data_IF_306972509795
#
_entry.id   IF_306972509795
#
_cell.length_a   1.000
_cell.length_b   1.000
_cell.length_c   1.000
_cell.angle_alpha   90.00
_cell.angle_beta   90.00
_cell.angle_gamma   90.00
#
_symmetry.space_group_name_H-M   'P 1'
#
loop_
_entity.id
_entity.type
_entity.pdbx_description
1 polymer ?
#
# COMPACT_ATOMS: atom_id res chain seq x y z
N UNK A 1 -11.77 15.36 -28.40
CA UNK A 1 -12.32 15.89 -26.57
C UNK A 1 -10.88 15.50 -25.53
N UNK A 2 -10.52 14.20 -25.36
CA UNK A 2 -9.91 14.26 -24.23
C UNK A 2 -8.31 14.45 -24.27
N UNK A 3 -8.09 14.70 -25.50
CA UNK A 3 -6.28 15.18 -25.72
C UNK A 3 -6.36 16.90 -25.60
N UNK A 4 -7.33 17.85 -25.70
CA UNK A 4 -7.55 18.52 -25.69
C UNK A 4 -7.78 19.30 -24.02
N UNK A 5 -8.06 18.80 -22.94
CA UNK A 5 -8.38 18.84 -22.01
C UNK A 5 -7.17 18.03 -20.88
N UNK A 6 -6.25 17.34 -21.55
CA UNK A 6 -4.57 17.18 -21.28
C UNK A 6 -3.82 18.28 -21.63
N UNK A 7 -4.22 19.16 -22.73
CA UNK A 7 -3.08 20.66 -23.08
C UNK A 7 -3.92 21.71 -22.02
N UNK A 8 -5.54 21.54 -22.20
CA UNK A 8 -6.05 23.11 -22.00
C UNK A 8 -5.62 22.96 -20.33
N UNK A 9 -5.96 21.78 -20.03
CA UNK A 9 -5.43 21.86 -18.13
C UNK A 9 -3.87 21.48 -17.65
N UNK A 10 -3.26 21.38 -18.72
CA UNK A 10 -1.86 21.62 -18.27
C UNK A 10 -1.24 20.36 -17.30
N UNK A 11 -2.35 19.13 -17.50
CA UNK A 11 -2.18 17.73 -16.85
C UNK A 11 -0.92 16.83 -16.82
N UNK A 12 -0.18 17.16 -17.87
CA UNK A 12 1.19 16.53 -17.93
C UNK A 12 2.09 17.52 -17.33
N UNK A 13 2.30 18.64 -17.27
CA UNK A 13 3.23 19.37 -16.21
C UNK A 13 2.93 18.89 -15.00
N UNK A 14 1.36 19.16 -14.59
CA UNK A 14 1.05 18.55 -13.59
C UNK A 14 1.45 17.17 -12.76
N UNK A 15 1.15 16.22 -13.50
CA UNK A 15 1.35 14.85 -13.25
C UNK A 15 2.58 15.10 -12.93
N UNK A 16 4.01 15.86 -13.62
CA UNK A 16 5.05 15.40 -13.31
C UNK A 16 5.40 16.23 -11.76
N UNK A 17 4.95 17.35 -11.56
CA UNK A 17 5.40 18.35 -10.03
C UNK A 17 4.17 17.48 -9.21
N UNK A 18 3.13 17.23 -9.32
CA UNK A 18 2.64 16.30 -8.14
C UNK A 18 2.94 14.68 -7.84
N UNK A 19 3.71 13.64 -8.95
CA UNK A 19 4.13 12.85 -8.99
C UNK A 19 5.55 12.76 -8.23
N UNK A 20 6.43 14.15 -8.46
CA UNK A 20 7.75 14.79 -7.41
C UNK A 20 7.14 14.76 -6.15
N UNK A 21 6.23 15.20 -5.98
CA UNK A 21 5.93 15.11 -4.31
C UNK A 21 5.37 14.11 -3.74
N UNK A 22 4.54 13.31 -4.38
CA UNK A 22 4.27 11.62 -3.80
C UNK A 22 5.93 11.10 -3.20
N UNK A 23 6.82 11.00 -4.57
CA UNK A 23 7.55 10.71 -4.76
C UNK A 23 8.76 11.13 -3.35
N UNK A 24 9.09 12.45 -3.48
CA UNK A 24 9.48 13.33 -2.21
C UNK A 24 9.00 12.77 -0.93
N UNK A 25 7.80 12.49 -0.42
CA UNK A 25 6.83 12.51 0.73
C UNK A 25 7.60 11.02 0.80
N UNK A 26 7.34 10.08 0.39
CA UNK A 26 7.67 8.79 0.76
C UNK A 26 8.99 8.66 0.73
N UNK A 27 10.11 9.09 -0.19
CA UNK A 27 11.37 9.12 -0.07
C UNK A 27 11.69 9.43 1.69
N UNK A 28 11.19 10.88 2.09
CA UNK A 28 12.03 11.26 3.66
C UNK A 28 11.24 10.15 4.63
N UNK A 29 10.22 9.40 4.23
CA UNK A 29 9.64 8.43 5.03
C UNK A 29 10.07 6.72 5.20
N UNK A 30 10.76 6.67 4.15
CA UNK A 30 11.54 5.70 4.43
C UNK A 30 12.70 5.42 5.34
N UNK A 31 13.56 6.38 5.74
CA UNK A 31 14.48 5.81 7.07
C UNK A 31 13.87 5.83 8.23
N UNK A 32 12.33 6.31 8.32
CA UNK A 32 11.89 6.37 9.72
C UNK A 32 10.91 4.78 9.94
N UNK A 33 10.53 4.09 9.15
CA UNK A 33 9.73 3.06 8.82
C UNK A 33 10.57 1.70 7.91
N UNK A 34 11.06 0.57 8.52
CA UNK A 34 11.38 -0.30 8.45
C UNK A 34 11.18 -1.26 7.43
N UNK A 35 9.22 -1.19 7.27
CA UNK A 35 8.90 -1.84 5.80
C UNK A 35 8.81 -1.41 4.98
N UNK A 36 8.86 0.05 4.72
CA UNK A 36 9.24 0.90 3.49
C UNK A 36 10.85 0.92 2.96
N UNK A 37 10.79 0.81 1.93
CA UNK A 37 11.94 0.40 1.09
C UNK A 37 12.27 1.54 0.20
N UNK A 38 11.18 1.87 -0.64
CA UNK A 38 11.38 2.99 -1.28
C UNK A 38 10.21 3.15 -2.57
N UNK A 39 10.08 4.18 -3.44
CA UNK A 39 9.37 4.36 -4.51
C UNK A 39 9.83 4.46 -5.89
N UNK A 40 9.35 3.93 -6.60
CA UNK A 40 9.43 4.12 -8.20
C UNK A 40 8.64 4.71 -8.72
N UNK A 41 9.09 6.19 -9.55
CA UNK A 41 7.79 7.55 -10.15
C UNK A 41 8.10 7.59 -11.13
N UNK A 42 6.90 7.64 -12.29
CA UNK A 42 7.02 8.67 -13.33
C UNK A 42 6.06 9.04 -13.69
N UNK A 43 5.79 10.81 -13.67
CA UNK A 43 4.54 10.91 -13.55
C UNK A 43 3.64 10.85 -12.23
N UNK A 44 2.30 10.33 -12.95
CA UNK A 44 1.52 9.82 -11.61
C UNK A 44 1.25 7.93 -11.41
N UNK A 45 2.13 7.63 -12.06
CA UNK A 45 2.76 5.86 -12.31
C UNK A 45 3.83 5.82 -10.97
N UNK A 46 3.33 5.63 -9.76
CA UNK A 46 3.85 5.47 -8.53
C UNK A 46 3.21 4.06 -8.13
N UNK A 47 4.81 3.32 -7.19
CA UNK A 47 4.85 2.02 -6.97
C UNK A 47 5.91 2.02 -5.51
N UNK A 48 4.95 1.72 -4.47
CA UNK A 48 5.75 1.80 -3.39
C UNK A 48 6.48 0.74 -2.97
N UNK A 49 7.23 0.04 -2.74
CA UNK A 49 8.23 -0.59 -2.23
C UNK A 49 8.10 -0.86 -0.59
N UNK A 50 7.64 -2.09 -0.38
CA UNK A 50 8.07 -3.08 0.88
C UNK A 50 8.33 -3.68 1.32
N UNK A 51 9.37 -4.76 2.16
CA UNK A 51 10.23 -5.36 2.35
C UNK A 51 10.19 -5.71 3.57
N UNK A 52 11.11 -6.98 3.97
CA UNK A 52 11.25 -7.23 5.28
C UNK A 52 12.18 -6.45 6.03
N UNK A 53 11.69 -5.68 7.52
CA UNK A 53 12.31 -5.47 8.29
C UNK A 53 13.41 -5.75 8.81
N UNK A 54 14.41 -5.15 9.86
CA UNK A 54 15.34 -5.54 10.59
C UNK A 54 15.02 -5.79 11.84
N UNK A 55 14.27 -4.84 12.76
CA UNK A 55 13.96 -5.41 13.89
C UNK A 55 13.37 -6.81 13.97
N UNK A 56 13.96 -7.35 15.76
CA UNK A 56 13.48 -9.34 15.29
C UNK A 56 11.92 -8.94 15.98
N UNK A 57 11.20 -7.80 16.68
CA UNK A 57 9.94 -8.25 16.88
C UNK A 57 9.09 -8.31 15.32
N UNK A 58 9.25 -7.10 14.46
CA UNK A 58 8.67 -6.84 13.52
C UNK A 58 8.81 -8.15 12.28
N UNK A 59 10.45 -8.19 12.38
CA UNK A 59 10.54 -9.70 11.53
C UNK A 59 9.88 -10.54 11.62
N UNK A 60 9.58 -11.26 12.81
CA UNK A 60 8.78 -12.04 13.60
C UNK A 60 7.25 -12.01 12.68
N UNK A 61 6.79 -10.74 13.16
CA UNK A 61 5.80 -10.61 12.62
C UNK A 61 5.48 -10.69 10.66
N UNK A 62 6.63 -9.82 10.29
CA UNK A 62 6.87 -9.84 8.54
C UNK A 62 6.64 -11.68 8.28
N UNK A 63 7.58 -12.59 9.10
CA UNK A 63 7.64 -13.98 8.73
C UNK A 63 6.17 -14.73 8.61
N UNK A 64 5.61 -14.19 10.26
CA UNK A 64 4.34 -14.97 10.45
C UNK A 64 2.97 -14.83 9.37
N UNK A 65 3.13 -13.39 9.10
CA UNK A 65 2.12 -13.29 7.96
C UNK A 65 2.56 -13.84 6.28
N UNK A 66 3.81 -13.25 6.40
CA UNK A 66 3.96 -13.81 4.76
C UNK A 66 4.10 -15.60 4.80
N UNK A 67 4.36 -16.37 6.07
CA UNK A 67 3.84 -17.98 5.79
C UNK A 67 2.58 -18.14 5.58
N UNK A 68 1.35 -17.57 6.57
CA UNK A 68 -0.10 -17.47 6.39
C UNK A 68 -0.81 -17.12 4.62
N UNK A 69 -0.20 -16.20 4.36
CA UNK A 69 -0.43 -15.66 2.52
C UNK A 69 0.45 -14.35 2.39
N UNK A 70 1.03 -15.04 1.04
CA UNK A 70 2.48 -14.03 0.61
C UNK A 70 1.92 -12.47 0.44
N UNK A 71 0.19 -12.45 0.13
CA UNK A 71 -0.54 -11.06 0.25
C UNK A 71 -0.75 -10.71 0.99
N UNK A 72 -0.93 -11.15 2.32
CA UNK A 72 -1.49 -10.60 3.27
C UNK A 72 -0.64 -9.18 4.21
N UNK A 73 0.52 -9.29 3.82
CA UNK A 73 1.51 -8.20 4.27
C UNK A 73 0.83 -7.16 3.15
N UNK A 74 0.70 -7.22 1.53
CA UNK A 74 -0.23 -6.03 1.29
C UNK A 74 -1.30 -5.65 1.94
N UNK A 75 -1.98 -6.76 2.04
CA UNK A 75 -3.49 -6.38 2.65
C UNK A 75 -3.63 -5.37 3.99
N UNK A 76 -2.47 -5.58 4.58
CA UNK A 76 -2.33 -4.68 6.11
C UNK A 76 -2.27 -3.28 6.01
N UNK A 77 -1.59 -2.93 4.52
CA UNK A 77 -1.31 -1.64 3.86
C UNK A 77 -3.03 -1.07 3.02
N UNK A 78 -3.51 -2.18 2.39
CA UNK A 78 -4.23 -1.61 1.92
C UNK A 78 -5.69 -1.26 2.48
N UNK A 79 -5.76 -2.25 3.42
CA UNK A 79 -7.31 -2.71 4.26
C UNK A 79 -7.49 -0.95 4.94
N UNK A 80 -6.01 -0.88 6.09
CA UNK A 80 -6.36 -0.04 6.53
C UNK A 80 -6.69 1.64 5.67
N UNK A 81 -5.71 1.76 4.44
CA UNK A 81 -5.63 2.86 3.87
C UNK A 81 -7.35 2.80 3.02
N UNK A 82 -8.06 1.85 3.04
CA UNK A 82 -9.15 1.59 2.60
C UNK A 82 -10.84 2.21 3.44
N UNK A 83 -9.98 1.61 4.24
CA UNK A 83 -11.05 1.22 6.07
C UNK A 83 -11.03 2.58 6.40
N UNK A 84 -9.97 2.66 7.01
CA UNK A 84 -9.88 3.87 8.06
C UNK A 84 -9.44 5.45 7.10
N UNK A 85 -9.21 5.75 5.91
CA UNK A 85 -8.47 6.57 5.34
C UNK A 85 -9.52 6.71 3.66
N UNK A 86 -10.18 6.00 3.87
CA UNK A 86 -11.16 5.85 2.55
C UNK A 86 -10.62 6.21 0.97
N UNK A 87 -8.97 5.63 1.10
CA UNK A 87 -8.05 5.54 -0.35
C UNK A 87 -8.00 4.06 -0.68
N UNK A 88 -8.29 4.06 -2.28
CA UNK A 88 -8.24 3.08 -2.82
C UNK A 88 -6.94 3.27 -3.30
N UNK A 89 -6.22 1.55 -3.09
CA UNK A 89 -4.79 1.34 -3.66
C UNK A 89 -5.13 -0.16 -4.24
N UNK A 90 -4.04 -0.49 -5.01
CA UNK A 90 -3.99 -2.09 -5.24
C UNK A 90 -2.55 -2.37 -5.45
N UNK A 91 -2.60 -3.46 -5.22
CA UNK A 91 -1.36 -4.68 -5.16
C UNK A 91 -0.74 -4.45 -6.99
N UNK A 92 0.53 -4.60 -7.00
CA UNK A 92 1.45 -4.46 -8.33
C UNK A 92 1.14 -5.75 -9.38
N UNK A 93 1.39 -7.20 -8.12
CA UNK A 93 1.31 -8.53 -8.80
C UNK A 93 1.19 -9.43 -7.94
N UNK A 94 1.26 -10.26 -7.90
CA UNK A 94 1.27 -11.67 -6.88
C UNK A 94 2.37 -11.69 -6.03
N UNK A 95 2.00 -12.00 -4.99
CA UNK A 95 3.10 -11.95 -4.37
C UNK A 95 4.07 -10.75 -3.77
N UNK A 96 4.00 -9.78 -4.33
CA UNK A 96 4.52 -8.75 -4.78
C UNK A 96 4.37 -7.80 -3.62
N UNK A 97 5.29 -7.45 -2.49
CA UNK A 97 4.88 -5.98 -1.62
C UNK A 97 4.68 -4.66 -2.58
N UNK A 98 4.69 -4.48 -3.32
CA UNK A 98 4.27 -3.34 -3.84
C UNK A 98 2.97 -2.73 -4.03
N UNK A 99 3.01 -1.68 -3.23
CA UNK A 99 1.42 -0.95 -3.74
C UNK A 99 1.72 0.37 -4.68
N UNK A 100 0.74 0.20 -5.88
CA UNK A 100 0.55 0.78 -7.20
C UNK A 100 -0.22 2.06 -7.01
N UNK A 101 0.03 3.00 -7.10
CA UNK A 101 -0.92 4.08 -7.38
C UNK A 101 -1.15 5.25 -8.56
N UNK A 102 -1.93 5.13 -9.13
CA UNK A 102 -2.32 5.74 -10.53
C UNK A 102 -3.57 6.63 -9.89
N UNK A 103 -3.13 7.87 -9.25
CA UNK A 103 -4.53 8.92 -9.53
C UNK A 103 -4.56 9.73 -10.86
N UNK A 104 -6.07 10.11 -10.67
CA UNK A 104 -5.88 10.84 -11.74
C UNK A 104 -5.25 12.04 -12.07
N UNK A 105 -5.19 12.73 -12.81
CA UNK A 105 -4.37 13.36 -13.67
C UNK A 105 -4.64 14.91 -13.23
N UNK A 106 -5.81 14.88 -12.75
CA UNK A 106 -5.97 16.36 -11.91
C UNK A 106 -6.21 15.91 -10.63
N UNK A 107 -5.78 15.32 -9.72
CA UNK A 107 -5.59 15.07 -8.52
C UNK A 107 -5.05 16.45 -7.94
N UNK A 108 -6.04 16.77 -6.64
CA UNK A 108 -5.33 18.09 -5.93
C UNK A 108 -4.07 17.70 -5.12
N UNK A 109 -3.02 19.07 -4.63
CA UNK A 109 -2.42 18.91 -3.78
C UNK A 109 -2.44 18.51 -2.53
N UNK A 110 -4.10 18.76 -2.36
CA UNK A 110 -4.72 18.67 -0.59
C UNK A 110 -4.59 17.11 -0.74
N UNK A 111 -5.15 16.39 -1.79
CA UNK A 111 -5.23 14.90 -1.94
C UNK A 111 -3.85 14.23 -1.55
N UNK A 112 -2.42 14.67 -2.37
CA UNK A 112 -1.46 14.33 -2.14
C UNK A 112 -0.95 14.38 -0.84
N UNK A 113 -1.21 15.28 -0.26
CA UNK A 113 -0.62 15.70 1.22
C UNK A 113 -1.45 14.63 2.10
N UNK A 114 -2.97 14.39 1.53
CA UNK A 114 -3.83 13.48 2.62
C UNK A 114 -3.77 12.22 2.37
N UNK A 115 -3.02 11.77 1.00
CA UNK A 115 -2.30 10.47 0.88
C UNK A 115 -0.98 10.39 1.92
N UNK A 116 -0.26 11.11 1.75
CA UNK A 116 1.06 10.65 2.11
C UNK A 116 1.26 11.06 4.10
N UNK A 117 0.12 11.62 4.51
CA UNK A 117 -0.14 11.54 5.83
C UNK A 117 -0.88 10.35 5.99
N UNK A 118 -1.67 9.82 5.49
CA UNK A 118 -2.65 8.44 5.85
C UNK A 118 -1.30 7.38 5.99
N UNK A 119 -1.17 7.26 5.05
CA UNK A 119 0.46 6.06 4.31
C UNK A 119 1.01 6.20 5.31
N UNK A 120 2.16 7.26 6.09
CA UNK A 120 2.46 7.59 7.12
C UNK A 120 1.66 7.25 8.36
N UNK A 121 0.46 7.16 8.44
CA UNK A 121 -0.33 6.48 9.51
C UNK A 121 -0.82 5.47 9.51
N UNK A 122 -0.64 4.42 8.26
CA UNK A 122 -0.72 2.93 8.56
C UNK A 122 0.69 2.39 8.47
N UNK A 123 1.61 3.05 8.53
CA UNK A 123 2.96 2.95 8.81
C UNK A 123 3.37 2.81 10.51
N UNK A 124 2.62 4.03 11.44
CA UNK A 124 2.82 3.85 12.46
C UNK A 124 2.29 2.44 13.14
N UNK A 125 1.23 2.58 12.64
CA UNK A 125 0.16 0.96 12.89
C UNK A 125 1.51 0.04 13.01
N UNK A 126 1.77 -0.18 11.68
CA UNK A 126 2.42 -1.56 11.44
C UNK A 126 3.63 -1.92 12.45
N UNK A 127 3.97 -0.63 12.69
CA UNK A 127 5.19 -0.57 13.69
C UNK A 127 5.36 -0.60 14.94
N UNK A 128 3.68 -0.81 15.61
CA UNK A 128 3.07 -1.27 17.18
C UNK A 128 2.99 -2.80 16.83
N UNK A 129 3.79 -3.47 17.02
CA UNK A 129 3.94 -4.62 17.16
C UNK A 129 4.13 -5.05 18.32
N UNK A 130 3.31 -6.35 19.22
CA UNK A 130 1.51 -6.67 18.94
C UNK A 130 0.92 -5.38 18.83
N UNK A 131 -0.17 -5.64 18.44
CA UNK A 131 -1.04 -4.21 18.35
C UNK A 131 -2.63 -4.40 17.45
N UNK A 132 -3.36 -3.10 17.36
CA UNK A 132 -4.72 -3.76 17.05
C UNK A 132 -4.38 -4.13 15.35
N UNK A 133 -3.91 -3.39 14.60
CA UNK A 133 -3.67 -3.52 12.66
C UNK A 133 -3.13 -4.94 13.07
N UNK A 134 -2.31 -5.39 13.41
CA UNK A 134 -2.19 -7.04 13.07
C UNK A 134 -3.13 -7.63 14.03
N UNK A 135 -3.69 -7.30 15.17
CA UNK A 135 -5.08 -8.34 15.28
C UNK A 135 -6.29 -8.24 14.25
N UNK A 136 -6.65 -7.32 13.18
CA UNK A 136 -7.42 -7.40 12.42
C UNK A 136 -6.87 -7.98 11.25
N UNK A 137 -5.45 -8.09 10.96
CA UNK A 137 -4.62 -8.85 9.54
C UNK A 137 -4.91 -10.29 9.94
N UNK A 138 -4.75 -10.53 11.58
CA UNK A 138 -4.72 -11.93 11.90
C UNK A 138 -6.13 -12.80 11.72
N UNK A 139 -7.30 -11.98 11.97
CA UNK A 139 -8.54 -12.34 11.90
C UNK A 139 -8.76 -12.72 10.13
N UNK A 140 -8.30 -11.59 8.95
CA UNK A 140 -8.64 -11.60 8.23
C UNK A 140 -7.95 -12.52 7.39
N UNK A 141 -6.74 -12.69 7.90
CA UNK A 141 -6.04 -14.24 6.82
C UNK A 141 -6.60 -15.11 7.92
N UNK A 142 -6.97 -15.38 8.84
CA UNK A 142 -7.56 -16.81 9.21
C UNK A 142 -9.04 -16.78 8.57
N UNK A 143 -10.14 -16.59 8.30
CA UNK A 143 -10.83 -15.79 7.54
C UNK A 143 -10.84 -16.46 6.21
N UNK A 144 -9.92 -15.91 5.10
CA UNK A 144 -9.13 -16.31 3.79
C UNK A 144 -8.95 -17.80 3.67
N UNK A 145 -8.14 -18.42 4.82
CA UNK A 145 -7.36 -19.74 4.99
C UNK A 145 -8.85 -20.84 5.31
N UNK A 146 -9.72 -20.11 5.84
CA UNK A 146 -11.36 -21.32 6.39
C UNK A 146 -11.67 -21.18 5.10
N UNK A 147 -12.00 -20.15 4.15
CA UNK A 147 -12.96 -19.95 2.59
C UNK A 147 -12.09 -21.21 1.76
N UNK A 148 -10.87 -20.86 1.92
CA UNK A 148 -9.78 -21.12 1.24
C UNK A 148 -9.91 -23.45 1.10
N UNK A 149 -9.90 -23.16 2.53
CA UNK A 149 -10.22 -25.01 2.55
C UNK A 149 -12.22 -25.61 2.54
N UNK A 150 -13.03 -24.64 2.53
CA UNK A 150 -14.26 -25.19 1.86
C UNK A 150 -13.97 -25.05 0.39
N UNK A 151 -13.58 -24.52 -0.24
CA UNK A 151 -13.52 -24.37 -1.73
C UNK A 151 -12.74 -25.49 -2.75
N UNK A 152 -11.64 -25.76 -2.14
CA UNK A 152 -11.06 -26.79 -1.95
C UNK A 152 -11.37 -28.47 -1.35
N UNK A 153 -12.42 -28.90 -0.74
CA UNK A 153 -13.16 -29.45 -0.28
C UNK A 153 -14.58 -30.00 -1.13
N UNK A 154 -14.57 -28.74 -2.20
CA UNK A 154 -16.02 -28.76 -3.15
C UNK A 154 -15.24 -29.40 -4.47
N UNK A 155 -14.24 -29.01 -4.48
CA UNK A 155 -13.49 -29.17 -6.24
C UNK A 155 -12.99 -30.68 -5.93
N UNK A 156 -12.72 -31.38 -4.92
CA UNK A 156 -12.38 -32.56 -4.32
C UNK A 156 -13.12 -33.90 -4.55
N UNK A 157 -14.42 -33.51 -5.27
CA UNK A 157 -15.62 -34.73 -5.05
C UNK A 157 -15.95 -34.66 -6.26
#
# INVERSE_FOLDING_TARGET
ASLAVLDDENLTERALVLGARFRKGIEEMVPRYEFLKGVRQRGMMIGIEFGKPESLALKAAWTMVNKMDENLFSQAIVIPLLDDHHILTQVAGHAIPIIKILPPLNISEEDVDYFLSSLEAVMIGLHKFPGPAWDVLMKIGKHAITAKKREGRVSGN
#
